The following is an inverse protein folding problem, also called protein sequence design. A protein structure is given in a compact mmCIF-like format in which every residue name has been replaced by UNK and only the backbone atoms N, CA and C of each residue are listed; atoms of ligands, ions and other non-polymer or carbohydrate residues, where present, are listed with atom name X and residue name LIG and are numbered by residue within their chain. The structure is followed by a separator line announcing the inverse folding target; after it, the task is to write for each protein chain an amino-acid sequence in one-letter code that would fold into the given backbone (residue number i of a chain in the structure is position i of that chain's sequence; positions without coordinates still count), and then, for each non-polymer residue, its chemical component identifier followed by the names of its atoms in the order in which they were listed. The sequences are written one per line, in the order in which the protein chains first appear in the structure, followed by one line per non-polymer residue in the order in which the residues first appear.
data_IF_567541096538
#
_entry.id   IF_567541096538
#
_cell.length_a   1.000
_cell.length_b   1.000
_cell.length_c   1.000
_cell.angle_alpha   90.00
_cell.angle_beta   90.00
_cell.angle_gamma   90.00
#
_symmetry.space_group_name_H-M   'P 1'
#
loop_
_entity.id
_entity.type
_entity.pdbx_description
1 polymer ?
#
# COMPACT_ATOMS: atom_id res chain seq x y z
N UNK A 1 30.67 19.72 20.29
CA UNK A 1 29.25 19.76 20.20
C UNK A 1 29.14 20.33 18.90
N UNK A 2 28.56 19.92 17.47
CA UNK A 2 28.00 20.87 16.35
C UNK A 2 28.11 19.52 15.23
N UNK A 3 27.81 18.45 15.78
CA UNK A 3 27.54 17.08 14.56
C UNK A 3 25.57 16.39 14.43
N UNK A 4 25.49 16.63 15.56
CA UNK A 4 24.26 16.91 15.86
C UNK A 4 23.09 17.09 14.67
N UNK A 5 23.18 18.09 14.22
CA UNK A 5 22.13 18.59 13.70
C UNK A 5 21.74 18.53 12.20
N UNK A 6 22.67 18.14 11.48
CA UNK A 6 22.63 17.57 9.99
C UNK A 6 22.07 16.19 9.80
N UNK A 7 21.88 15.78 10.81
CA UNK A 7 20.91 14.32 10.68
C UNK A 7 19.86 14.27 11.03
N UNK A 8 19.26 15.28 11.56
CA UNK A 8 17.56 15.55 11.46
C UNK A 8 16.74 15.69 10.19
N UNK A 9 17.91 16.62 9.05
CA UNK A 9 16.92 17.17 8.06
C UNK A 9 17.20 16.30 6.80
N UNK A 10 18.09 14.90 7.03
CA UNK A 10 17.78 13.94 6.19
C UNK A 10 16.67 12.81 6.29
N UNK A 11 15.98 12.84 7.38
CA UNK A 11 14.72 12.03 7.50
C UNK A 11 13.71 12.43 6.51
N UNK A 12 13.30 13.65 6.74
CA UNK A 12 12.20 14.19 6.10
C UNK A 12 11.81 14.17 4.82
N UNK A 13 12.63 13.52 3.85
CA UNK A 13 12.29 13.26 2.30
C UNK A 13 11.39 11.76 1.81
N UNK A 14 11.00 11.36 2.89
CA UNK A 14 10.14 10.12 2.79
C UNK A 14 8.82 10.16 3.12
N UNK A 15 8.24 11.43 3.16
CA UNK A 15 6.86 11.48 3.33
C UNK A 15 6.11 11.84 2.04
N UNK A 16 6.91 12.45 1.25
CA UNK A 16 6.04 13.02 -0.04
C UNK A 16 5.69 11.79 -1.07
N UNK A 17 6.65 10.43 -1.21
CA UNK A 17 6.36 9.52 -2.35
C UNK A 17 5.06 8.25 -2.01
N UNK A 18 4.28 8.88 -0.80
CA UNK A 18 3.32 7.75 -0.70
C UNK A 18 1.78 7.86 -1.40
N UNK A 19 1.94 9.22 -1.86
CA UNK A 19 0.14 9.99 -2.12
C UNK A 19 -0.38 8.92 -3.47
N UNK A 20 0.56 8.52 -4.58
CA UNK A 20 0.47 8.01 -6.16
C UNK A 20 -0.21 6.47 -5.75
N UNK A 21 0.84 6.03 -4.89
CA UNK A 21 0.57 4.13 -3.83
C UNK A 21 -0.69 4.22 -3.32
N UNK A 22 -0.84 5.11 -2.42
CA UNK A 22 -1.93 5.37 -1.35
C UNK A 22 -3.56 5.42 -2.83
N UNK A 23 -3.28 6.14 -3.38
CA UNK A 23 -4.32 6.84 -4.71
C UNK A 23 -4.74 4.96 -4.86
N UNK A 24 -3.33 4.00 -5.85
CA UNK A 24 -3.58 2.67 -6.37
C UNK A 24 -4.26 1.48 -5.56
N UNK A 25 -3.52 1.70 -4.29
CA UNK A 25 -4.46 1.19 -3.40
C UNK A 25 -5.22 1.38 -2.70
N UNK A 26 -6.31 2.88 -2.76
CA UNK A 26 -7.53 2.49 -3.12
C UNK A 26 -8.73 2.60 -4.03
N UNK A 27 -7.82 2.31 -5.13
CA UNK A 27 -8.41 2.22 -6.12
C UNK A 27 -8.65 0.51 -6.55
N UNK A 28 -7.67 -0.25 -6.09
CA UNK A 28 -7.63 -1.42 -6.90
C UNK A 28 -7.26 -2.61 -5.65
N UNK A 29 -7.04 -2.04 -4.30
CA UNK A 29 -7.23 -3.03 -2.90
C UNK A 29 -8.34 -2.84 -2.17
N UNK A 30 -8.98 -1.21 -2.28
CA UNK A 30 -10.45 -1.38 -1.43
C UNK A 30 -11.64 -2.01 -1.82
N UNK A 31 -12.40 -2.79 -1.39
CA UNK A 31 -13.15 -3.37 -1.39
C UNK A 31 -14.54 -3.13 -0.45
N UNK A 32 -15.81 -2.69 -1.92
CA UNK A 32 -16.60 -2.31 -1.10
C UNK A 32 -16.92 -0.90 -0.52
N UNK A 33 -17.74 -1.25 0.69
CA UNK A 33 -17.58 -0.27 1.76
C UNK A 33 -16.31 0.35 2.96
N UNK A 34 -15.76 -0.60 2.48
CA UNK A 34 -14.52 -1.09 3.48
C UNK A 34 -13.43 0.41 3.44
N UNK A 35 -13.06 0.88 4.63
CA UNK A 35 -12.49 2.13 4.95
C UNK A 35 -10.87 1.95 4.59
N UNK A 36 -10.42 0.61 4.26
CA UNK A 36 -9.06 0.25 4.44
C UNK A 36 -8.83 -0.81 3.19
N UNK A 37 -8.00 -0.44 2.38
CA UNK A 37 -7.65 -1.60 1.20
C UNK A 37 -6.69 -2.26 2.02
N UNK A 38 -7.10 -3.66 1.31
CA UNK A 38 -6.38 -4.81 1.96
C UNK A 38 -5.20 -5.37 0.96
N UNK A 39 -4.28 -5.63 1.21
CA UNK A 39 -3.19 -5.89 1.02
C UNK A 39 -2.69 -7.70 1.54
N UNK A 40 -1.33 -7.85 0.51
CA UNK A 40 -0.57 -9.06 1.08
C UNK A 40 0.13 -8.72 2.29
N UNK A 41 0.62 -9.41 3.13
CA UNK A 41 1.71 -9.51 4.19
C UNK A 41 3.18 -9.43 2.98
N UNK A 42 3.51 -7.98 3.78
CA UNK A 42 5.34 -7.26 3.60
C UNK A 42 5.07 -7.17 2.27
N UNK A 43 3.97 -6.30 2.04
CA UNK A 43 3.82 -5.29 0.32
C UNK A 43 5.08 -4.31 0.47
N UNK A 44 5.64 -3.74 1.58
CA UNK A 44 6.61 -2.96 2.33
C UNK A 44 7.68 -3.00 1.33
N UNK A 45 8.33 -4.03 0.73
CA UNK A 45 8.82 -4.27 -0.18
C UNK A 45 8.38 -3.48 -1.71
N UNK A 46 7.43 -4.09 -1.88
CA UNK A 46 6.75 -3.34 -3.26
C UNK A 46 6.63 -1.55 -2.95
N UNK A 47 6.16 -1.28 -2.09
CA UNK A 47 6.12 -0.23 -1.37
C UNK A 47 7.40 1.00 -1.54
N UNK A 48 8.76 0.39 -0.90
CA UNK A 48 9.97 1.28 -1.14
C UNK A 48 10.53 0.97 -2.42
N UNK A 49 10.06 0.32 -3.26
CA UNK A 49 10.83 0.06 -4.40
C UNK A 49 9.74 0.86 -5.59
N UNK A 50 8.51 1.40 -5.39
CA UNK A 50 7.24 2.04 -5.73
C UNK A 50 7.58 3.51 -5.50
N UNK A 51 8.53 3.91 -4.43
CA UNK A 51 9.17 5.00 -3.95
C UNK A 51 9.96 5.69 -4.17
N UNK A 52 10.61 4.62 -4.64
CA UNK A 52 12.28 4.79 -5.35
C UNK A 52 12.14 5.30 -6.89
N UNK A 53 11.19 4.97 -7.53
CA UNK A 53 11.56 5.79 -9.04
C UNK A 53 10.74 6.82 -8.99
N UNK A 54 11.97 7.65 -9.03
CA UNK A 54 11.66 9.50 -8.80
C UNK A 54 9.98 9.81 -7.94
N UNK A 55 9.80 8.88 -7.02
CA UNK A 55 9.13 9.46 -6.36
C UNK A 55 7.75 9.12 -6.02
N UNK A 56 7.66 8.22 -6.92
CA UNK A 56 6.18 7.97 -8.12
C UNK A 56 5.85 6.50 -8.35
N UNK A 57 5.16 5.74 -8.27
CA UNK A 57 4.85 4.61 -9.45
C UNK A 57 3.84 5.30 -10.72
N UNK A 58 3.66 4.56 -12.03
CA UNK A 58 2.72 4.60 -12.79
C UNK A 58 1.67 3.92 -12.46
N UNK A 59 0.70 3.79 -13.06
CA UNK A 59 -0.28 3.38 -12.89
C UNK A 59 -0.11 1.79 -13.26
N UNK A 60 0.72 1.58 -14.63
CA UNK A 60 0.91 0.68 -15.37
C UNK A 60 2.60 -0.31 -14.80
N UNK A 61 2.74 0.78 -13.86
CA UNK A 61 3.56 -0.46 -12.71
C UNK A 61 3.31 -0.22 -11.69
N UNK A 62 1.91 -0.14 -10.81
CA UNK A 62 1.42 -0.88 -10.19
C UNK A 62 1.36 -2.11 -9.90
N UNK A 63 1.82 -2.90 -9.18
CA UNK A 63 1.91 -4.85 -9.03
C UNK A 63 0.66 -5.37 -8.19
N UNK A 64 -0.65 -4.73 -8.82
CA UNK A 64 -2.00 -5.34 -8.32
C UNK A 64 -2.10 -6.68 -7.76
N UNK A 65 -1.51 -7.77 -8.35
CA UNK A 65 -1.54 -9.01 -7.77
C UNK A 65 -0.54 -9.60 -6.79
N UNK A 66 0.12 -8.52 -6.74
CA UNK A 66 1.51 -9.07 -5.68
C UNK A 66 0.99 -7.72 -5.03
N UNK A 67 0.14 -6.82 -4.48
CA UNK A 67 0.04 -6.01 -3.46
C UNK A 67 -1.23 -5.88 -2.70
N UNK A 68 -2.33 -6.40 -3.70
CA UNK A 68 -3.52 -6.54 -3.24
C UNK A 68 -4.31 -8.07 -2.66
N UNK A 69 -4.78 -7.85 -1.69
CA UNK A 69 -5.26 -9.68 -1.51
C UNK A 69 -6.67 -10.23 -2.16
N UNK A 70 -6.82 -10.69 -3.20
CA UNK A 70 -7.89 -11.53 -4.14
C UNK A 70 -8.47 -12.69 -3.87
N UNK A 71 -7.60 -13.57 -2.45
CA UNK A 71 -7.91 -14.51 -2.43
C UNK A 71 -9.05 -14.28 -1.27
N UNK A 72 -9.78 -15.14 -0.87
CA UNK A 72 -10.70 -15.75 0.20
C UNK A 72 -9.89 -15.81 1.31
N UNK A 73 -8.88 -16.57 1.60
CA UNK A 73 -7.72 -16.81 2.58
C UNK A 73 -6.84 -15.32 2.92
N UNK A 74 -6.83 -14.54 1.92
CA UNK A 74 -6.08 -12.76 2.19
C UNK A 74 -7.49 -12.23 2.82
N UNK A 75 -8.56 -12.20 2.07
CA UNK A 75 -9.67 -10.94 2.17
C UNK A 75 -10.27 -11.73 3.76
N UNK A 76 -10.41 -13.02 4.39
CA UNK A 76 -10.55 -12.80 5.37
C UNK A 76 -9.28 -12.87 6.65
N UNK A 77 -8.67 -12.01 6.67
CA UNK A 77 -7.35 -11.62 7.01
C UNK A 77 -7.90 -10.17 7.47
N UNK A 78 -7.97 -9.44 6.20
CA UNK A 78 -8.41 -8.20 6.60
C UNK A 78 -9.66 -7.63 7.27
N UNK A 79 -10.91 -8.34 6.72
CA UNK A 79 -12.32 -8.76 6.92
C UNK A 79 -12.32 -9.66 7.87
N UNK A 80 -12.49 -10.22 8.62
CA UNK A 80 -12.61 -10.96 9.84
C UNK A 80 -14.29 -11.28 10.11
N UNK A 81 -15.50 -12.29 9.99
CA UNK A 81 -16.32 -12.04 9.85
C UNK A 81 -17.31 -11.41 8.48
N UNK A 82 -16.84 -11.50 7.39
CA UNK A 82 -17.16 -10.63 6.79
C UNK A 82 -17.55 -11.84 5.83
N UNK A 83 -18.83 -11.59 5.07
CA UNK A 83 -19.18 -12.70 3.83
C UNK A 83 -18.30 -12.01 2.57
N UNK A 84 -17.14 -13.20 1.78
CA UNK A 84 -16.84 -12.73 1.02
C UNK A 84 -17.35 -13.84 -0.26
N UNK A 85 -17.94 -13.15 -1.57
CA UNK A 85 -18.44 -14.43 -2.55
C UNK A 85 -17.93 -13.67 -3.77
N UNK A 86 -17.09 -14.39 -4.47
CA UNK A 86 -16.38 -14.34 -6.20
C UNK A 86 -15.54 -12.91 -5.93
N UNK A 87 -14.43 -13.08 -4.91
CA UNK A 87 -13.38 -12.01 -4.48
C UNK A 87 -13.96 -10.41 -3.78
N UNK A 88 -15.45 -10.40 -3.78
CA UNK A 88 -16.02 -9.34 -3.28
C UNK A 88 -16.26 -9.52 -1.40
N UNK A 89 -16.54 -8.17 -1.02
CA UNK A 89 -16.32 -8.21 0.84
C UNK A 89 -17.89 -7.30 0.89
N UNK A 90 -18.34 -8.40 1.60
CA UNK A 90 -20.07 -8.25 1.78
C UNK A 90 -20.32 -7.50 3.17
#
# INVERSE_FOLDING_TARGET
MRITIILVLHSCLWHTHAKTLNKYMNMFCKYGAETTPCTVENYSAQKASCCAKNGNCAYSDFPTKSVCCFTDECLKRCYPGKLLKNGQVY
#
